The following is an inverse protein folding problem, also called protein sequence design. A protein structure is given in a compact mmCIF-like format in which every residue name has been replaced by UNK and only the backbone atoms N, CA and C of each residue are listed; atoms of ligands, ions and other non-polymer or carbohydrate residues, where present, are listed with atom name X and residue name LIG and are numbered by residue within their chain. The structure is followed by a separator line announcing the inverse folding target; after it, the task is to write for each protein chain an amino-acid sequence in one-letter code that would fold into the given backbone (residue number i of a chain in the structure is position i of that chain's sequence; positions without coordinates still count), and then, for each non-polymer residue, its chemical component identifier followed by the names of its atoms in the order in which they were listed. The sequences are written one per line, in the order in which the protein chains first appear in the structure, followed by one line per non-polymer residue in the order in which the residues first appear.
data_IF_178312816298
#
_entry.id   IF_178312816298
#
_cell.length_a   1.000
_cell.length_b   1.000
_cell.length_c   1.000
_cell.angle_alpha   90.00
_cell.angle_beta   90.00
_cell.angle_gamma   90.00
#
_symmetry.space_group_name_H-M   'P 1'
#
loop_
_entity.id
_entity.type
_entity.pdbx_description
1 polymer ?
#
# COMPACT_ATOMS: atom_id res chain seq x y z
N UNK A 1 28.75 -25.26 -28.75
CA UNK A 1 27.74 -23.94 -27.95
C UNK A 1 27.31 -24.95 -26.85
N UNK A 2 27.75 -23.93 -25.67
CA UNK A 2 26.56 -24.69 -24.06
C UNK A 2 25.73 -23.78 -23.96
N UNK A 3 24.57 -24.97 -24.41
CA UNK A 3 23.13 -24.79 -23.70
C UNK A 3 22.77 -24.23 -22.22
N UNK A 4 24.20 -23.67 -21.56
CA UNK A 4 23.68 -23.74 -19.87
C UNK A 4 23.31 -22.43 -19.72
N UNK A 5 21.89 -21.65 -20.72
CA UNK A 5 21.68 -20.55 -20.32
C UNK A 5 19.87 -20.97 -19.47
N UNK A 6 20.02 -22.00 -19.38
CA UNK A 6 18.49 -22.38 -18.74
C UNK A 6 18.63 -23.24 -17.54
N UNK A 7 19.89 -23.58 -17.17
CA UNK A 7 20.35 -23.69 -16.05
C UNK A 7 20.11 -23.12 -14.91
N UNK A 8 20.70 -21.71 -15.13
CA UNK A 8 20.12 -20.61 -14.00
C UNK A 8 18.66 -20.75 -13.19
N UNK A 9 17.63 -21.12 -14.16
CA UNK A 9 16.58 -21.36 -13.86
C UNK A 9 15.77 -22.35 -12.40
N UNK A 10 16.81 -23.87 -12.66
CA UNK A 10 16.74 -25.21 -11.81
C UNK A 10 17.27 -24.96 -10.93
N UNK A 11 18.65 -23.91 -10.74
CA UNK A 11 19.07 -23.72 -9.40
C UNK A 11 18.40 -23.31 -7.82
N UNK A 12 18.69 -23.61 -7.20
CA UNK A 12 18.19 -23.04 -5.61
C UNK A 12 18.03 -21.71 -5.29
N UNK A 13 16.76 -21.74 -4.51
CA UNK A 13 16.99 -19.83 -4.66
C UNK A 13 18.10 -19.26 -3.64
N UNK A 14 18.67 -20.22 -2.73
CA UNK A 14 19.77 -20.09 -1.67
C UNK A 14 21.15 -19.51 -2.53
N UNK A 15 20.65 -19.69 -3.47
CA UNK A 15 21.85 -19.45 -4.75
C UNK A 15 22.16 -18.37 -5.25
N UNK A 16 20.75 -17.72 -4.97
CA UNK A 16 20.61 -15.94 -5.46
C UNK A 16 21.55 -15.33 -4.75
N UNK A 17 22.19 -14.23 -5.41
CA UNK A 17 22.95 -12.97 -4.40
C UNK A 17 21.73 -12.37 -3.33
N UNK A 18 21.81 -12.00 -2.24
CA UNK A 18 21.36 -11.63 -0.69
C UNK A 18 20.05 -12.62 -0.24
N UNK A 19 20.24 -13.69 -1.13
CA UNK A 19 19.46 -15.11 -0.45
C UNK A 19 20.05 -15.68 0.44
N UNK A 20 20.04 -15.28 1.79
CA UNK A 20 20.51 -16.71 2.36
C UNK A 20 20.09 -17.50 3.51
N UNK A 21 19.98 -18.43 3.96
CA UNK A 21 19.14 -19.58 4.73
C UNK A 21 17.97 -18.97 5.14
N UNK A 22 17.77 -18.25 5.76
CA UNK A 22 17.07 -17.46 6.48
C UNK A 22 16.15 -17.27 5.68
N UNK A 23 15.88 -16.76 4.62
CA UNK A 23 15.25 -15.78 3.87
C UNK A 23 14.60 -16.91 2.62
N UNK A 24 15.62 -18.29 1.96
CA UNK A 24 15.56 -19.04 1.60
C UNK A 24 14.17 -20.07 2.27
N UNK A 25 13.78 -19.69 3.34
CA UNK A 25 13.02 -20.94 4.59
C UNK A 25 11.48 -19.60 4.11
N UNK A 26 11.90 -18.65 3.51
CA UNK A 26 10.41 -17.86 3.80
C UNK A 26 9.74 -18.22 2.39
N UNK A 27 11.02 -18.36 1.68
CA UNK A 27 10.23 -18.86 -0.45
C UNK A 27 9.74 -20.53 -0.22
N UNK A 28 10.48 -20.83 0.68
CA UNK A 28 9.72 -22.68 1.15
C UNK A 28 8.72 -22.92 1.71
N UNK A 29 7.97 -21.57 2.30
CA UNK A 29 6.64 -21.82 2.67
C UNK A 29 5.71 -21.55 2.04
N UNK A 30 6.52 -21.21 0.63
CA UNK A 30 5.00 -20.56 -0.49
C UNK A 30 5.62 -21.80 -1.66
N UNK A 31 5.98 -22.89 -1.41
CA UNK A 31 6.65 -24.24 -2.28
C UNK A 31 8.06 -23.56 -3.46
N UNK A 32 8.44 -22.31 -3.12
CA UNK A 32 9.71 -21.66 -3.88
C UNK A 32 11.09 -22.46 -3.60
N UNK A 33 11.15 -23.42 -4.08
CA UNK A 33 12.33 -24.09 -4.12
C UNK A 33 13.67 -23.83 -5.14
N UNK A 34 13.32 -23.38 -6.41
CA UNK A 34 13.95 -22.82 -7.24
C UNK A 34 13.89 -21.69 -8.01
N UNK A 35 14.30 -21.10 -8.68
CA UNK A 35 14.33 -19.80 -9.29
C UNK A 35 13.19 -19.97 -10.28
N UNK A 36 12.64 -20.85 -10.80
CA UNK A 36 11.81 -20.89 -12.01
C UNK A 36 10.47 -21.01 -11.10
N UNK A 37 10.37 -21.60 -9.98
CA UNK A 37 9.50 -21.80 -9.00
C UNK A 37 8.67 -19.68 -8.76
N UNK A 38 9.88 -18.94 -9.13
CA UNK A 38 9.42 -17.88 -8.99
C UNK A 38 8.51 -17.31 -9.97
N UNK A 39 8.82 -17.70 -10.99
CA UNK A 39 7.73 -17.27 -12.40
C UNK A 39 6.53 -17.86 -12.17
N UNK A 40 6.85 -19.32 -11.12
CA UNK A 40 5.25 -19.35 -11.14
C UNK A 40 3.93 -19.43 -10.34
N UNK A 41 5.08 -18.41 -9.33
CA UNK A 41 4.14 -18.01 -8.00
C UNK A 41 3.34 -16.28 -8.55
N UNK A 42 2.12 -16.65 -9.02
CA UNK A 42 1.39 -15.59 -9.40
C UNK A 42 0.90 -14.91 -8.71
N UNK A 43 0.21 -13.79 -8.51
CA UNK A 43 -0.32 -12.66 -7.15
C UNK A 43 -1.31 -13.11 -7.14
N UNK A 44 -1.71 -12.95 -5.88
CA UNK A 44 -2.94 -13.50 -5.52
C UNK A 44 -4.10 -12.72 -5.46
N UNK A 45 -3.93 -10.71 -5.88
CA UNK A 45 -4.94 -10.12 -6.30
C UNK A 45 -3.71 -9.04 -7.00
N UNK A 46 -4.45 -8.07 -8.26
CA UNK A 46 -3.95 -7.39 -8.52
C UNK A 46 -4.62 -5.72 -8.48
N UNK A 47 -4.12 -4.76 -8.03
CA UNK A 47 -5.00 -3.68 -7.34
C UNK A 47 -4.69 -2.05 -8.62
N UNK A 48 -5.58 -1.84 -9.10
CA UNK A 48 -5.78 -0.80 -10.54
C UNK A 48 -5.71 0.56 -10.12
N UNK A 49 -4.60 1.53 -9.64
CA UNK A 49 -4.72 2.39 -9.65
C UNK A 49 -4.72 3.35 -10.26
N UNK A 50 -4.66 2.67 -11.55
CA UNK A 50 -5.38 4.30 -13.12
C UNK A 50 -6.28 4.70 -13.39
N UNK A 51 -7.28 3.98 -12.69
CA UNK A 51 -8.43 4.37 -12.79
C UNK A 51 -9.45 5.69 -12.53
N UNK A 52 -9.78 6.67 -13.11
CA UNK A 52 -10.61 7.81 -12.49
C UNK A 52 -11.82 7.42 -11.83
N UNK A 53 -11.84 7.82 -10.64
CA UNK A 53 -12.76 7.74 -9.94
C UNK A 53 -14.30 8.45 -10.09
N UNK A 54 -15.12 6.85 -9.99
CA UNK A 54 -16.27 7.76 -9.79
C UNK A 54 -17.28 7.57 -8.43
N UNK A 55 -16.78 9.02 -7.87
CA UNK A 55 -17.42 9.47 -6.88
C UNK A 55 -18.55 8.79 -6.35
N UNK A 56 -19.59 8.67 -7.24
CA UNK A 56 -21.12 8.47 -7.07
C UNK A 56 -21.09 7.39 -7.11
N UNK A 57 -20.67 6.19 -7.44
CA UNK A 57 -20.48 4.72 -6.72
C UNK A 57 -19.75 3.98 -6.35
N UNK A 58 -19.09 4.96 -5.57
CA UNK A 58 -18.12 4.35 -4.52
C UNK A 58 -18.58 3.04 -3.17
N UNK A 59 -17.77 2.01 -3.18
CA UNK A 59 -18.39 0.97 -2.53
C UNK A 59 -17.17 0.99 -1.10
N UNK A 60 -17.58 0.63 0.03
CA UNK A 60 -16.67 0.76 1.11
C UNK A 60 -15.55 -0.61 0.72
N UNK A 61 -14.07 -0.41 1.30
CA UNK A 61 -13.32 -1.28 0.58
C UNK A 61 -12.89 -0.91 -0.38
N UNK A 62 -13.21 -0.40 -1.62
CA UNK A 62 -12.47 -0.07 -2.88
C UNK A 62 -11.44 0.03 -2.78
N UNK A 63 -10.12 0.61 -3.48
CA UNK A 63 -8.83 1.00 -3.67
C UNK A 63 -9.31 2.46 -4.71
N UNK A 64 -9.00 3.94 -4.07
CA UNK A 64 -9.12 4.71 -4.72
C UNK A 64 -7.84 5.53 -5.08
N UNK A 65 -7.43 6.23 -6.14
CA UNK A 65 -6.28 6.92 -6.53
C UNK A 65 -7.02 8.28 -6.84
N UNK A 66 -6.94 9.61 -5.93
CA UNK A 66 -7.02 10.73 -6.45
C UNK A 66 -6.05 11.56 -6.05
N UNK A 67 -6.05 12.92 -6.80
CA UNK A 67 -5.77 13.99 -5.84
C UNK A 67 -6.88 15.09 -5.05
N UNK A 68 -6.36 15.49 -3.94
CA UNK A 68 -6.85 15.95 -2.93
C UNK A 68 -5.76 17.30 -2.56
N UNK A 69 -6.63 18.48 -2.06
CA UNK A 69 -6.24 19.60 -1.63
C UNK A 69 -6.09 19.30 -0.09
N UNK A 70 -5.14 19.45 1.02
CA UNK A 70 -4.96 19.51 2.21
C UNK A 70 -6.04 21.17 2.80
N UNK A 71 -6.91 20.67 3.51
CA UNK A 71 -7.92 22.01 4.35
C UNK A 71 -7.32 22.01 5.43
N UNK A 72 -7.12 21.10 6.01
CA UNK A 72 -7.24 21.37 7.71
C UNK A 72 -6.80 20.15 8.23
N UNK A 73 -6.41 20.34 9.50
CA UNK A 73 -5.95 19.28 10.35
C UNK A 73 -6.31 19.73 11.71
N UNK A 74 -7.05 18.01 11.99
CA UNK A 74 -7.88 18.16 13.07
C UNK A 74 -7.45 17.03 14.35
N UNK A 75 -6.51 17.85 15.65
CA UNK A 75 -5.79 17.50 16.36
C UNK A 75 -6.94 15.71 17.37
N UNK A 76 -6.55 14.85 17.43
CA UNK A 76 -7.51 14.32 18.96
C UNK A 76 -6.96 15.08 20.28
N UNK A 77 -7.94 15.13 20.79
CA UNK A 77 -7.98 15.55 22.08
C UNK A 77 -7.62 14.56 22.88
N UNK A 78 -8.22 13.45 22.94
CA UNK A 78 -8.33 12.57 23.32
C UNK A 78 -7.34 11.32 22.47
N UNK A 79 -6.14 10.32 23.03
CA UNK A 79 -5.19 9.90 22.67
C UNK A 79 -5.78 8.18 21.63
N UNK A 80 -7.13 8.02 22.39
CA UNK A 80 -8.28 7.23 21.58
C UNK A 80 -8.88 7.33 20.58
N UNK A 81 -8.73 9.19 19.73
CA UNK A 81 -9.48 9.49 18.81
C UNK A 81 -8.47 9.45 17.46
N UNK A 82 -8.66 8.98 16.52
CA UNK A 82 -8.33 9.44 15.58
C UNK A 82 -7.44 11.01 15.23
N UNK A 83 -6.30 11.44 14.43
CA UNK A 83 -6.05 11.99 14.00
C UNK A 83 -6.58 12.08 12.35
N UNK A 84 -6.68 13.40 11.66
CA UNK A 84 -7.60 13.60 10.73
C UNK A 84 -7.15 14.76 9.78
N UNK A 85 -6.98 14.28 8.79
CA UNK A 85 -6.51 15.44 7.81
C UNK A 85 -8.29 15.54 6.86
N UNK A 86 -8.24 16.97 6.65
CA UNK A 86 -9.55 16.97 5.73
C UNK A 86 -9.22 17.66 4.78
N UNK A 87 -8.89 16.75 3.65
CA UNK A 87 -9.09 17.31 2.26
C UNK A 87 -10.00 17.77 1.49
N UNK A 88 -9.84 18.60 0.69
CA UNK A 88 -11.26 19.06 -0.49
C UNK A 88 -10.83 18.17 -1.88
N UNK A 89 -11.48 17.93 -2.61
CA UNK A 89 -11.73 17.64 -4.14
C UNK A 89 -12.85 18.36 -4.84
N UNK A 90 -12.76 19.25 -4.87
CA UNK A 90 -14.08 20.06 -5.78
C UNK A 90 -14.69 20.93 -4.45
N UNK A 91 -15.82 19.85 -4.97
CA UNK A 91 -17.45 19.95 -3.52
C UNK A 91 -16.95 18.81 -2.69
N UNK A 92 -16.37 17.70 -2.89
CA UNK A 92 -16.24 16.92 -1.95
C UNK A 92 -15.20 17.26 -1.20
N UNK A 93 -15.50 16.30 0.52
CA UNK A 93 -14.48 16.34 1.53
C UNK A 93 -14.45 14.82 1.73
N UNK A 94 -12.83 14.95 1.19
CA UNK A 94 -12.22 13.37 2.31
C UNK A 94 -11.38 13.11 2.92
N UNK A 95 -11.65 12.43 4.07
CA UNK A 95 -10.60 12.18 5.24
C UNK A 95 -9.66 11.32 5.04
N UNK A 96 -8.29 12.20 5.21
CA UNK A 96 -7.34 11.10 5.67
C UNK A 96 -7.49 10.60 6.85
N UNK A 97 -7.52 9.29 7.81
CA UNK A 97 -7.17 8.92 8.99
C UNK A 97 -6.03 8.14 9.53
N UNK A 98 -5.49 8.79 10.59
CA UNK A 98 -4.48 8.02 11.34
C UNK A 98 -4.95 7.54 12.89
N UNK A 99 -4.87 6.40 12.78
CA UNK A 99 -4.63 5.92 14.62
C UNK A 99 -3.38 5.92 15.22
N UNK A 100 -3.25 6.37 16.25
CA UNK A 100 -1.84 6.25 17.46
C UNK A 100 -0.82 6.62 16.77
N UNK A 101 -1.50 8.17 15.99
CA UNK A 101 -0.27 9.38 16.07
C UNK A 101 -0.60 10.55 16.49
N UNK A 102 0.63 10.35 17.27
CA UNK A 102 1.19 11.85 17.99
C UNK A 102 2.29 12.95 17.68
N UNK A 103 1.74 13.93 17.82
CA UNK A 103 2.40 15.61 17.75
C UNK A 103 2.19 16.07 16.39
N UNK A 104 3.12 16.85 15.73
CA UNK A 104 2.64 17.76 14.31
C UNK A 104 3.76 17.03 13.30
N UNK A 105 3.95 15.91 12.99
CA UNK A 105 4.66 15.26 11.93
C UNK A 105 4.05 15.47 10.73
N UNK A 106 3.11 14.85 10.89
CA UNK A 106 1.96 14.91 9.63
C UNK A 106 1.20 16.65 9.14
N UNK A 107 1.19 17.23 10.26
CA UNK A 107 1.24 18.70 9.76
C UNK A 107 2.58 19.45 9.23
N UNK A 108 3.51 18.95 9.25
CA UNK A 108 4.96 19.52 9.04
C UNK A 108 4.96 19.06 7.64
N UNK A 109 4.78 17.62 7.83
CA UNK A 109 4.79 16.37 6.40
C UNK A 109 3.66 17.31 5.28
N UNK A 110 2.36 17.14 5.58
CA UNK A 110 1.45 17.77 4.55
C UNK A 110 0.66 19.17 4.97
N UNK A 111 1.40 20.34 4.78
CA UNK A 111 0.82 21.42 5.38
C UNK A 111 -0.44 21.90 4.45
N UNK A 112 -1.30 22.66 4.91
CA UNK A 112 -2.38 23.21 5.04
C UNK A 112 -2.31 23.85 3.01
N UNK A 113 -3.04 23.88 2.31
CA UNK A 113 -2.98 24.03 1.17
C UNK A 113 -1.90 23.50 -0.12
N UNK A 114 -1.55 22.30 0.77
CA UNK A 114 -0.70 21.22 -0.21
C UNK A 114 -1.49 20.60 -1.29
N UNK A 115 -1.86 20.03 -2.47
CA UNK A 115 -1.84 19.66 -3.23
C UNK A 115 -0.94 18.20 -2.79
N UNK A 116 -1.80 16.97 -2.94
CA UNK A 116 -1.38 15.92 -2.69
C UNK A 116 -2.14 14.90 -3.50
N UNK A 117 -1.24 13.51 -4.01
CA UNK A 117 -2.06 12.20 -4.52
C UNK A 117 -2.49 11.27 -3.51
N UNK A 118 -3.21 10.68 -3.65
CA UNK A 118 -3.23 9.93 -2.33
C UNK A 118 -3.90 8.68 -2.66
N UNK A 119 -3.47 6.94 -2.25
CA UNK A 119 -4.30 5.94 -2.64
C UNK A 119 -4.48 5.23 -1.54
N UNK A 120 -6.06 4.52 -1.73
CA UNK A 120 -6.17 3.69 -0.40
C UNK A 120 -7.15 3.04 -0.39
N UNK A 121 -7.79 2.28 0.85
CA UNK A 121 -9.27 1.70 0.47
C UNK A 121 -10.39 3.08 1.16
N UNK A 122 -11.58 3.17 0.27
CA UNK A 122 -12.46 3.89 1.08
C UNK A 122 -13.27 3.37 2.00
N UNK A 123 -13.70 4.17 3.13
CA UNK A 123 -14.28 3.97 4.25
C UNK A 123 -15.16 5.16 4.63
N UNK A 124 -16.03 5.50 5.34
CA UNK A 124 -16.80 6.11 5.61
C UNK A 124 -16.64 6.17 7.28
N UNK A 125 -16.12 7.59 7.82
CA UNK A 125 -16.27 8.15 8.91
C UNK A 125 -16.91 9.44 8.97
N UNK A 126 -18.06 9.47 9.99
CA UNK A 126 -19.11 10.44 10.24
C UNK A 126 -19.82 10.89 8.86
N UNK A 127 -20.03 9.82 8.29
CA UNK A 127 -20.72 10.08 7.17
C UNK A 127 -20.12 11.00 5.64
N UNK A 128 -18.33 11.19 6.32
CA UNK A 128 -17.78 11.43 5.20
C UNK A 128 -16.87 10.15 4.75
N UNK A 129 -16.59 10.12 3.11
CA UNK A 129 -15.63 9.96 2.50
C UNK A 129 -14.25 9.79 3.40
N UNK A 130 -13.96 8.55 3.73
CA UNK A 130 -12.74 8.91 4.14
C UNK A 130 -11.47 7.56 3.70
N UNK A 131 -9.95 7.85 4.14
CA UNK A 131 -9.04 6.93 3.54
C UNK A 131 -8.25 6.95 4.83
N UNK A 132 -8.56 5.48 5.62
CA UNK A 132 -8.03 5.34 6.76
C UNK A 132 -6.04 4.69 6.42
N UNK A 133 -5.07 5.21 6.47
CA UNK A 133 -4.10 4.79 6.58
C UNK A 133 -3.70 4.46 4.81
N UNK A 134 -3.83 5.73 4.31
CA UNK A 134 -3.61 5.13 3.17
C UNK A 134 -2.10 4.70 2.43
N UNK A 135 -2.61 4.36 1.95
CA UNK A 135 -1.61 2.71 1.56
C UNK A 135 -0.22 3.65 0.79
N UNK A 136 -0.75 4.87 0.22
CA UNK A 136 0.62 5.98 -0.48
C UNK A 136 -0.18 7.63 -0.22
N UNK A 137 0.69 8.36 0.30
CA UNK A 137 0.42 9.98 0.02
C UNK A 137 2.00 10.54 -0.95
N UNK A 138 1.69 10.93 -1.78
CA UNK A 138 2.92 12.14 -2.17
C UNK A 138 2.48 13.03 -2.67
N UNK A 139 3.25 13.64 -3.84
CA UNK A 139 3.14 14.98 -4.30
C UNK A 139 3.29 14.81 -5.70
N UNK A 140 2.39 15.89 -6.11
CA UNK A 140 1.54 15.75 -7.41
C UNK A 140 2.71 15.31 -8.75
N UNK A 141 3.60 15.59 -8.51
CA UNK A 141 4.83 15.17 -9.39
C UNK A 141 5.15 13.93 -9.73
N UNK A 142 4.81 13.29 -8.99
CA UNK A 142 5.05 11.27 -8.34
C UNK A 142 3.62 11.00 -9.20
N UNK A 143 2.60 11.58 -9.92
CA UNK A 143 1.32 11.05 -10.00
C UNK A 143 1.63 9.52 -10.60
N UNK A 144 2.45 9.84 -11.67
CA UNK A 144 2.80 8.34 -12.67
C UNK A 144 3.58 7.38 -12.26
N UNK A 145 3.54 7.32 -10.94
CA UNK A 145 4.29 6.37 -10.34
C UNK A 145 3.61 5.69 -9.57
N UNK A 146 2.13 6.53 -8.75
CA UNK A 146 1.22 6.06 -8.18
C UNK A 146 0.15 5.24 -9.40
N UNK A 147 -0.13 6.23 -10.52
CA UNK A 147 -0.83 5.32 -11.52
C UNK A 147 -0.40 4.18 -11.73
N UNK A 148 -0.32 3.21 -11.41
CA UNK A 148 -0.20 1.78 -12.13
C UNK A 148 -1.29 0.50 -11.62
N UNK A 149 -0.55 -0.48 -12.15
CA UNK A 149 -1.20 -1.70 -11.93
C UNK A 149 -0.44 -2.45 -10.90
N UNK A 150 -0.41 -2.66 -9.45
CA UNK A 150 0.44 -3.43 -8.74
C UNK A 150 -0.27 -4.66 -8.14
N UNK A 151 0.85 -5.77 -8.60
CA UNK A 151 0.44 -7.07 -8.34
C UNK A 151 0.69 -7.29 -6.25
N UNK A 152 -0.13 -8.07 -6.09
CA UNK A 152 -0.20 -8.78 -4.74
C UNK A 152 0.10 -9.90 -4.69
N UNK A 153 1.38 -9.99 -4.54
CA UNK A 153 1.91 -11.68 -4.29
C UNK A 153 2.00 -11.91 -2.50
N UNK A 154 1.82 -13.77 -2.54
CA UNK A 154 1.48 -14.20 -0.99
C UNK A 154 3.22 -13.76 -0.27
N UNK A 155 2.10 -13.49 1.02
CA UNK A 155 3.23 -12.51 2.26
C UNK A 155 4.45 -14.03 2.00
N UNK A 156 5.52 -13.43 2.05
CA UNK A 156 6.45 -14.72 2.64
C UNK A 156 6.84 -14.57 3.83
N UNK A 157 6.38 -13.73 4.84
CA UNK A 157 6.70 -13.67 6.41
C UNK A 157 5.35 -14.48 7.25
N UNK A 158 4.61 -14.64 6.38
CA UNK A 158 3.15 -15.41 7.30
C UNK A 158 3.85 -16.58 7.47
N UNK A 159 4.28 -16.84 8.68
CA UNK A 159 4.37 -17.39 9.56
C UNK A 159 2.87 -17.95 10.54
N UNK A 160 2.78 -19.37 10.96
CA UNK A 160 0.99 -19.26 12.27
C UNK A 160 1.57 -18.27 12.87
N UNK A 161 2.88 -18.10 13.11
CA UNK A 161 3.35 -17.29 14.72
C UNK A 161 2.91 -15.67 14.30
N UNK A 162 2.24 -15.69 13.31
CA UNK A 162 2.49 -13.93 12.95
C UNK A 162 1.07 -13.33 13.55
N UNK A 163 0.34 -14.26 15.15
CA UNK A 163 -0.35 -12.99 15.11
C UNK A 163 -0.56 -11.94 15.91
N UNK A 164 0.91 -11.73 15.84
CA UNK A 164 0.97 -10.27 16.50
C UNK A 164 1.59 -9.29 15.72
N UNK A 165 2.24 -9.18 14.44
CA UNK A 165 2.85 -8.31 13.81
C UNK A 165 2.27 -8.00 12.73
N UNK A 166 1.27 -7.10 12.25
CA UNK A 166 0.58 -6.83 10.84
C UNK A 166 1.13 -5.60 10.45
N UNK A 167 2.39 -6.37 9.49
CA UNK A 167 3.15 -5.41 8.63
C UNK A 167 3.51 -6.65 7.52
N UNK A 168 3.19 -6.65 6.84
CA UNK A 168 3.41 -7.08 5.00
C UNK A 168 2.48 -6.19 3.92
#
# INVERSE_FOLDING_TARGET
MNDNSFDFLYQNVEKLKGIGPKKASYFKNLNINTVIDIFYNLPTRSIDRTQDIDFKNLEKGQTITTLVKVKKHHFPFNPKLPYVIECEKGSLIINIIYFSIRGNFLRKKYPENKELIISGKVSFFKSNLSVAHPDYIEEIENEDKLRTFENIYPCLLYTSDAADEGFC
#
